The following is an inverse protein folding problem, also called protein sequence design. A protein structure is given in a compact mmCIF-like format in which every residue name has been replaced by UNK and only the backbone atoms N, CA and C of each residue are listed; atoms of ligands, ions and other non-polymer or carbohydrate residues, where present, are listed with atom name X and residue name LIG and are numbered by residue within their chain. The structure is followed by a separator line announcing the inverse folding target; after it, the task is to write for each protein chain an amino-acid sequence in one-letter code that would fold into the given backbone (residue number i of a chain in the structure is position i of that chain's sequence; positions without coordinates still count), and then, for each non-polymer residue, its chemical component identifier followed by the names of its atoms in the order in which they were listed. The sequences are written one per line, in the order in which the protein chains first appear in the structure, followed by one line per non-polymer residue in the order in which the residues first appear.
data_IF_766221187341
#
_entry.id   IF_766221187341
#
_cell.length_a   1.000
_cell.length_b   1.000
_cell.length_c   1.000
_cell.angle_alpha   90.00
_cell.angle_beta   90.00
_cell.angle_gamma   90.00
#
_symmetry.space_group_name_H-M   'P 1'
#
loop_
_entity.id
_entity.type
_entity.pdbx_description
1 polymer ?
#
# COMPACT_ATOMS: atom_id res chain seq x y z
N UNK A 1 6.57 6.78 28.84
CA UNK A 1 6.98 6.57 27.90
C UNK A 1 8.67 5.91 27.94
N UNK A 2 8.92 4.78 27.98
CA UNK A 2 10.48 4.28 27.55
C UNK A 2 10.24 4.37 25.74
N UNK A 3 11.87 5.54 25.78
CA UNK A 3 12.09 6.14 24.48
C UNK A 3 12.24 4.65 23.76
N UNK A 4 12.12 4.62 22.29
CA UNK A 4 12.87 4.10 21.02
C UNK A 4 13.88 3.96 21.33
N UNK A 5 14.34 2.61 21.93
CA UNK A 5 15.88 2.16 21.28
C UNK A 5 16.49 1.89 20.46
N UNK A 6 16.07 2.56 18.96
CA UNK A 6 16.61 2.71 17.37
C UNK A 6 18.18 1.90 17.66
N UNK A 7 18.81 2.02 18.54
CA UNK A 7 20.18 1.82 18.30
C UNK A 7 20.81 0.24 18.02
N UNK A 8 19.51 0.02 18.52
CA UNK A 8 19.55 -2.15 18.84
C UNK A 8 19.00 -2.56 17.27
N UNK A 9 18.69 -1.45 16.21
CA UNK A 9 17.77 -2.21 14.99
C UNK A 9 18.60 -1.93 13.96
N UNK A 10 18.47 -2.28 13.14
CA UNK A 10 19.23 -2.40 11.59
C UNK A 10 18.88 -1.17 10.97
N UNK A 11 19.95 -0.65 10.19
CA UNK A 11 18.90 0.27 9.30
C UNK A 11 19.47 0.55 7.80
N UNK A 12 18.69 0.58 7.06
CA UNK A 12 18.05 1.01 5.47
C UNK A 12 18.56 2.28 5.01
N UNK A 13 19.65 2.99 4.39
CA UNK A 13 19.86 4.15 3.90
C UNK A 13 18.99 4.59 2.69
N UNK A 14 17.70 5.23 2.90
CA UNK A 14 16.39 5.64 2.01
C UNK A 14 16.50 6.55 2.58
N UNK A 15 15.76 8.14 1.39
CA UNK A 15 15.34 9.52 1.67
C UNK A 15 13.61 9.47 1.29
N UNK A 16 13.06 9.98 2.61
CA UNK A 16 11.75 10.09 1.87
C UNK A 16 11.29 10.23 0.86
N UNK A 17 12.17 10.95 -0.11
CA UNK A 17 11.44 10.64 -1.67
C UNK A 17 11.34 9.49 -2.67
N UNK A 18 12.53 8.29 -1.91
CA UNK A 18 12.58 6.86 -2.49
C UNK A 18 11.37 5.79 -1.83
N UNK A 19 11.27 6.31 -0.04
CA UNK A 19 10.44 5.71 0.37
C UNK A 19 9.88 6.21 1.66
N UNK A 20 8.29 6.54 1.39
CA UNK A 20 7.94 7.25 2.48
C UNK A 20 6.39 6.25 3.27
N UNK A 21 7.17 5.57 4.63
CA UNK A 21 6.18 3.87 4.96
C UNK A 21 4.91 4.67 5.27
N UNK A 22 5.07 5.56 5.92
CA UNK A 22 3.45 6.39 6.83
C UNK A 22 2.65 6.75 5.68
N UNK A 23 3.04 7.07 4.76
CA UNK A 23 2.16 7.02 3.63
C UNK A 23 2.23 6.04 2.54
N UNK A 24 3.05 5.32 2.39
CA UNK A 24 2.96 3.81 1.55
C UNK A 24 1.93 2.68 2.66
N UNK A 25 2.34 2.58 3.48
CA UNK A 25 0.93 1.17 4.51
C UNK A 25 -0.47 1.59 4.69
N UNK A 26 -0.19 3.19 4.38
CA UNK A 26 -1.54 3.65 5.11
C UNK A 26 -2.56 4.31 3.64
N UNK A 27 -1.96 4.10 2.25
CA UNK A 27 -2.97 4.47 1.07
C UNK A 27 -3.86 3.09 0.54
N UNK A 28 -4.32 2.13 0.98
CA UNK A 28 -5.07 0.84 1.24
C UNK A 28 -4.79 0.12 0.32
N UNK A 29 -2.91 0.01 0.15
CA UNK A 29 -2.64 -1.31 -0.97
C UNK A 29 -1.92 -2.64 0.39
N UNK A 30 -1.87 -2.78 1.48
CA UNK A 30 -1.80 -3.61 2.01
C UNK A 30 -2.50 -3.30 3.60
N UNK A 31 -3.53 -4.28 4.01
CA UNK A 31 -4.31 -3.68 5.40
C UNK A 31 -3.81 -4.68 6.74
N UNK A 32 -2.82 -5.13 6.68
CA UNK A 32 -2.27 -5.93 7.84
C UNK A 32 -1.28 -5.31 8.79
N UNK A 33 -0.55 -4.34 8.39
CA UNK A 33 0.79 -3.17 8.85
C UNK A 33 -0.46 -3.06 9.88
N UNK A 34 0.31 -2.65 11.07
CA UNK A 34 -0.28 -2.15 12.51
C UNK A 34 0.81 -0.90 13.11
N UNK A 35 0.33 -0.07 13.59
CA UNK A 35 0.94 1.45 14.05
C UNK A 35 0.98 1.36 15.55
N UNK A 36 1.86 1.30 16.00
CA UNK A 36 1.77 1.61 17.78
C UNK A 36 2.14 3.22 17.85
N UNK A 37 1.60 3.85 19.12
CA UNK A 37 2.25 5.48 19.61
C UNK A 37 2.97 5.65 19.17
N UNK A 38 4.40 4.38 19.47
CA UNK A 38 5.77 5.13 19.22
C UNK A 38 6.36 5.01 17.64
N UNK A 39 5.20 5.45 17.25
CA UNK A 39 5.19 5.34 15.35
C UNK A 39 5.98 4.36 14.64
N UNK A 40 5.98 2.73 15.35
CA UNK A 40 6.57 1.55 14.88
C UNK A 40 5.37 0.63 13.65
N UNK A 41 6.09 0.49 12.80
CA UNK A 41 4.56 -0.14 12.04
C UNK A 41 4.96 -1.46 12.09
N UNK A 42 4.54 -2.63 12.59
CA UNK A 42 4.29 -4.28 12.99
C UNK A 42 3.79 -5.00 11.71
N UNK A 43 4.43 -6.24 11.23
CA UNK A 43 3.12 -7.29 10.51
C UNK A 43 4.35 -8.57 11.18
N UNK A 44 3.59 -9.67 10.52
CA UNK A 44 3.62 -11.07 10.23
C UNK A 44 3.87 -11.08 8.90
N UNK A 45 5.02 -11.67 8.59
CA UNK A 45 5.35 -11.75 6.89
C UNK A 45 6.41 -12.98 6.70
N UNK A 46 5.85 -13.50 6.02
CA UNK A 46 7.28 -15.12 5.62
C UNK A 46 7.84 -15.20 7.03
N UNK A 47 7.09 -15.63 8.11
CA UNK A 47 7.48 -16.51 8.81
C UNK A 47 8.14 -15.86 9.93
N UNK A 48 7.71 -14.09 10.40
CA UNK A 48 8.79 -13.56 11.31
C UNK A 48 7.73 -12.29 11.28
N UNK A 49 7.98 -11.88 12.82
CA UNK A 49 7.27 -10.08 12.77
C UNK A 49 8.30 -9.47 12.30
N UNK A 50 8.27 -8.70 11.51
CA UNK A 50 8.48 -7.49 11.09
C UNK A 50 8.37 -6.12 11.57
N UNK A 51 9.60 -5.24 12.32
CA UNK A 51 9.23 -3.75 12.85
C UNK A 51 10.08 -3.05 12.02
N UNK A 52 9.48 -1.97 11.63
CA UNK A 52 9.93 -0.84 10.58
C UNK A 52 9.96 0.58 11.65
N UNK A 53 10.61 1.42 11.51
CA UNK A 53 10.59 2.72 11.90
C UNK A 53 11.37 4.00 11.38
N UNK A 54 10.70 4.90 10.71
CA UNK A 54 10.94 5.68 9.63
C UNK A 54 11.60 7.07 10.22
N UNK A 55 12.98 7.87 9.79
CA UNK A 55 13.34 9.13 10.06
C UNK A 55 13.32 9.32 8.53
N UNK A 56 13.98 11.20 8.25
CA UNK A 56 14.48 11.43 7.04
C UNK A 56 15.39 10.56 6.10
N UNK A 57 16.21 10.27 6.98
CA UNK A 57 17.43 9.92 6.13
C UNK A 57 17.38 8.16 5.79
N UNK A 58 16.65 7.23 6.98
CA UNK A 58 16.93 5.78 7.06
C UNK A 58 15.82 5.26 7.62
N UNK A 59 15.53 3.88 6.36
CA UNK A 59 14.82 2.82 7.34
C UNK A 59 15.02 2.64 8.36
N UNK A 60 14.46 1.90 10.07
CA UNK A 60 15.09 1.13 11.05
C UNK A 60 13.93 -0.27 10.83
N UNK A 61 14.78 -1.33 10.91
CA UNK A 61 14.10 -2.34 10.68
C UNK A 61 14.25 -3.10 11.83
N UNK A 62 13.86 -4.69 12.25
CA UNK A 62 14.16 -5.48 13.22
C UNK A 62 13.11 -7.05 12.94
N UNK A 63 13.59 -8.07 13.13
CA UNK A 63 12.57 -9.12 12.78
C UNK A 63 12.43 -10.28 13.86
N UNK A 64 11.36 -10.83 14.69
CA UNK A 64 11.39 -11.82 15.25
C UNK A 64 10.74 -13.01 14.44
N UNK A 65 11.94 -13.84 14.69
CA UNK A 65 11.06 -15.02 14.10
C UNK A 65 10.77 -15.74 15.18
N UNK A 66 9.66 -16.87 15.04
CA UNK A 66 9.26 -18.16 16.26
C UNK A 66 10.44 -18.82 16.60
N UNK A 67 10.24 -18.57 18.18
CA UNK A 67 11.00 -19.61 18.64
C UNK A 67 10.85 -21.20 18.48
N UNK A 68 11.91 -21.62 18.52
CA UNK A 68 12.05 -23.54 18.04
C UNK A 68 11.53 -23.94 19.72
N UNK A 69 11.00 -23.42 20.95
CA UNK A 69 10.54 -23.59 21.53
C UNK A 69 9.14 -23.71 21.37
N UNK A 70 7.97 -22.73 20.83
CA UNK A 70 6.98 -23.03 20.71
C UNK A 70 6.74 -24.03 19.12
N UNK A 71 7.49 -24.72 18.38
CA UNK A 71 7.06 -25.81 17.64
C UNK A 71 7.09 -26.45 17.97
N UNK A 72 7.83 -27.28 19.21
CA UNK A 72 7.63 -28.48 20.26
C UNK A 72 6.00 -28.54 21.19
N UNK A 73 5.56 -27.47 21.07
CA UNK A 73 4.46 -27.27 22.08
C UNK A 73 3.14 -27.62 21.24
N UNK A 74 3.00 -27.66 19.92
CA UNK A 74 1.97 -27.69 19.18
C UNK A 74 1.84 -29.27 18.47
N UNK A 75 2.75 -30.48 18.56
CA UNK A 75 2.60 -31.40 18.53
C UNK A 75 1.70 -31.99 19.30
N UNK A 76 0.48 -32.73 18.84
CA UNK A 76 -0.63 -33.37 19.57
C UNK A 76 0.45 -34.39 20.58
N UNK A 77 -0.29 -34.43 22.32
CA UNK A 77 0.32 -35.71 22.76
C UNK A 77 -0.08 -36.79 22.17
N UNK A 78 1.11 -37.75 21.74
CA UNK A 78 0.25 -38.80 20.77
C UNK A 78 0.61 -39.74 22.01
N UNK A 79 -0.55 -40.46 22.83
CA UNK A 79 -0.51 -42.12 23.32
C UNK A 79 0.60 -43.07 23.31
N UNK A 80 1.08 -43.35 24.37
CA UNK A 80 2.31 -44.29 24.39
C UNK A 80 1.36 -45.64 24.26
N UNK A 81 2.07 -45.53 22.08
CA UNK A 81 1.78 -47.16 21.76
C UNK A 81 3.57 -47.92 21.38
N UNK A 82 3.14 -48.78 22.03
CA UNK A 82 4.22 -49.69 22.08
C UNK A 82 4.83 -50.57 20.97
N UNK A 83 4.94 -50.07 19.87
CA UNK A 83 5.69 -50.26 19.08
C UNK A 83 6.49 -49.30 18.07
N UNK A 84 7.63 -49.22 17.62
CA UNK A 84 8.49 -48.31 17.40
C UNK A 84 8.27 -48.29 15.49
N UNK A 85 7.64 -47.15 15.15
CA UNK A 85 7.66 -46.37 13.65
C UNK A 85 8.82 -46.64 12.99
N UNK A 86 9.06 -47.44 12.07
CA UNK A 86 10.22 -46.97 11.16
C UNK A 86 10.19 -45.42 10.75
N UNK A 87 11.04 -44.86 11.18
CA UNK A 87 11.47 -43.21 10.71
C UNK A 87 10.80 -43.13 9.26
N UNK A 88 10.00 -42.00 8.52
CA UNK A 88 10.31 -41.54 7.42
C UNK A 88 11.65 -40.70 7.36
N UNK A 89 12.38 -40.78 6.54
CA UNK A 89 13.66 -39.89 5.91
C UNK A 89 13.35 -38.69 6.13
N UNK A 90 14.63 -38.13 7.77
CA UNK A 90 14.79 -37.07 7.65
C UNK A 90 14.09 -35.55 7.11
N UNK A 91 13.25 -34.89 7.13
CA UNK A 91 13.38 -33.37 6.65
C UNK A 91 14.48 -32.96 7.32
N UNK A 92 15.04 -32.59 6.15
CA UNK A 92 16.30 -31.98 6.35
C UNK A 92 16.15 -30.58 6.89
N UNK A 93 16.21 -30.09 8.14
CA UNK A 93 16.09 -28.95 8.47
C UNK A 93 17.72 -28.02 8.15
N UNK A 94 16.93 -27.36 7.23
CA UNK A 94 17.85 -26.16 6.45
C UNK A 94 18.11 -25.17 7.33
N UNK A 95 19.17 -24.94 8.38
CA UNK A 95 19.57 -23.75 9.38
C UNK A 95 20.05 -23.03 8.13
N UNK A 96 19.56 -22.35 7.35
CA UNK A 96 19.81 -20.95 6.69
C UNK A 96 19.91 -20.18 7.84
N UNK A 97 21.18 -19.93 8.96
CA UNK A 97 21.30 -18.47 9.65
C UNK A 97 21.33 -17.51 8.87
N UNK A 98 21.70 -16.95 7.76
CA UNK A 98 21.15 -16.31 6.85
C UNK A 98 20.05 -15.17 7.26
N UNK A 99 20.44 -14.16 7.57
CA UNK A 99 19.22 -13.19 7.93
C UNK A 99 18.75 -12.52 6.46
N UNK A 100 17.65 -13.23 5.83
CA UNK A 100 17.27 -12.47 4.40
C UNK A 100 16.52 -11.48 5.11
N UNK A 101 16.39 -11.02 6.15
CA UNK A 101 15.17 -9.79 6.76
C UNK A 101 15.16 -8.63 5.70
N UNK A 102 16.75 -8.09 4.89
CA UNK A 102 17.13 -7.02 4.47
C UNK A 102 16.37 -7.09 2.88
N UNK A 103 16.88 -8.54 2.74
CA UNK A 103 16.29 -9.23 1.33
C UNK A 103 14.32 -8.81 1.11
N UNK A 104 14.31 -9.13 1.63
CA UNK A 104 12.54 -9.40 2.24
C UNK A 104 12.10 -7.95 2.05
N UNK A 105 12.98 -6.97 2.73
CA UNK A 105 12.74 -5.51 2.75
C UNK A 105 12.73 -4.94 1.60
N UNK A 106 13.77 -5.07 0.89
CA UNK A 106 14.09 -4.45 -0.34
C UNK A 106 13.03 -5.04 -1.66
N UNK A 107 12.39 -6.10 -1.88
CA UNK A 107 11.50 -6.97 -2.32
C UNK A 107 10.09 -6.31 -2.13
N UNK A 108 9.63 -6.29 -0.39
CA UNK A 108 7.93 -6.19 -0.37
C UNK A 108 7.72 -4.61 -0.37
N UNK A 109 9.08 -3.57 -0.35
CA UNK A 109 9.00 -2.30 -0.76
C UNK A 109 9.22 -2.07 -2.32
N UNK A 110 9.76 -2.77 -3.15
CA UNK A 110 10.04 -2.97 -4.46
C UNK A 110 11.29 -1.93 -4.49
N UNK A 111 12.03 -1.71 -3.96
CA UNK A 111 13.28 -0.66 -4.07
C UNK A 111 14.00 -0.98 -5.05
N UNK A 112 13.64 -1.66 -5.77
CA UNK A 112 14.81 -1.79 -7.26
C UNK A 112 14.90 -0.71 -8.17
N UNK A 113 13.50 -0.27 -8.65
CA UNK A 113 13.68 0.87 -9.72
C UNK A 113 13.75 2.20 -8.44
N UNK A 114 14.09 3.39 -9.03
CA UNK A 114 14.37 4.69 -8.70
C UNK A 114 12.89 5.40 -8.62
N UNK A 115 12.73 5.44 -7.61
CA UNK A 115 11.20 6.22 -7.91
C UNK A 115 11.52 7.26 -8.17
N UNK A 116 12.18 8.60 -7.59
CA UNK A 116 12.87 9.75 -8.05
C UNK A 116 12.90 10.22 -9.71
N UNK A 117 13.23 9.32 -10.24
CA UNK A 117 13.32 9.04 -11.57
C UNK A 117 12.18 8.58 -12.50
N UNK A 118 10.97 7.78 -11.85
CA UNK A 118 10.34 7.89 -12.78
C UNK A 118 8.68 8.71 -12.31
N UNK A 119 8.74 9.56 -11.05
CA UNK A 119 8.29 10.49 -10.76
C UNK A 119 9.04 11.60 -12.13
N UNK A 120 9.88 11.99 -12.36
CA UNK A 120 10.33 12.51 -13.46
C UNK A 120 9.72 12.54 -14.85
N UNK A 121 10.15 11.30 -14.85
CA UNK A 121 9.54 10.66 -16.69
C UNK A 121 8.01 10.97 -16.12
N UNK A 122 7.32 10.37 -15.00
CA UNK A 122 6.17 10.86 -15.23
C UNK A 122 5.21 11.95 -15.03
N UNK A 123 6.10 13.10 -14.89
CA UNK A 123 5.88 14.37 -14.86
C UNK A 123 6.39 14.78 -15.76
N UNK A 124 7.14 14.71 -17.07
CA UNK A 124 7.26 14.49 -18.23
C UNK A 124 6.54 14.78 -18.81
N UNK A 125 5.64 13.61 -19.06
CA UNK A 125 4.60 13.17 -19.55
C UNK A 125 2.76 13.38 -19.21
N UNK A 126 2.78 14.11 -18.50
CA UNK A 126 1.54 14.27 -17.54
C UNK A 126 2.08 15.86 -16.77
N UNK A 127 1.04 16.83 -17.34
CA UNK A 127 1.31 17.97 -16.03
C UNK A 127 0.25 17.81 -15.15
N UNK A 128 -0.73 17.07 -15.32
CA UNK A 128 -1.87 16.63 -14.16
C UNK A 128 -0.75 16.38 -12.70
N UNK A 129 -0.06 15.13 -13.21
CA UNK A 129 0.74 14.25 -12.75
C UNK A 129 1.99 15.37 -11.71
N UNK A 130 2.42 16.42 -12.37
CA UNK A 130 3.62 17.11 -12.02
C UNK A 130 3.12 18.23 -11.41
N UNK A 131 1.77 18.26 -11.55
CA UNK A 131 1.17 19.46 -10.60
C UNK A 131 1.03 19.16 -8.95
N UNK A 132 0.89 18.09 -9.11
CA UNK A 132 -0.15 17.04 -7.79
C UNK A 132 1.43 15.82 -6.65
N UNK A 133 1.78 15.38 -7.51
CA UNK A 133 2.72 14.76 -6.98
C UNK A 133 4.22 15.13 -6.09
N UNK A 134 4.07 16.54 -6.26
CA UNK A 134 5.70 17.25 -5.56
C UNK A 134 4.81 17.07 -3.93
N UNK A 135 3.58 16.70 -3.31
CA UNK A 135 3.05 16.94 -2.13
C UNK A 135 3.24 15.53 -1.84
N UNK A 136 3.52 14.27 -2.92
CA UNK A 136 3.00 13.05 -2.44
C UNK A 136 4.55 12.01 -2.99
N UNK A 137 5.29 12.32 -2.27
CA UNK A 137 6.82 11.63 -2.90
C UNK A 137 7.23 10.30 -1.82
N UNK A 138 7.80 9.36 -2.22
CA UNK A 138 8.48 7.99 -1.52
C UNK A 138 7.03 7.43 -1.40
N UNK A 139 5.77 7.21 -1.71
CA UNK A 139 4.81 6.60 -2.43
C UNK A 139 5.43 4.89 -3.32
N UNK A 140 5.50 3.95 -2.87
CA UNK A 140 5.45 2.77 -3.89
C UNK A 140 4.52 1.61 -4.11
N UNK A 141 4.84 1.21 -5.05
CA UNK A 141 3.65 0.23 -4.92
C UNK A 141 4.40 -1.47 -4.32
N UNK A 142 3.65 -2.25 -3.62
CA UNK A 142 4.19 -3.01 -2.41
C UNK A 142 4.26 -4.44 -3.75
N UNK A 143 5.38 -5.39 -3.52
CA UNK A 143 4.94 -6.80 -3.85
C UNK A 143 4.83 -7.69 -2.71
N UNK A 144 3.49 -7.92 -2.61
CA UNK A 144 2.78 -8.24 -1.83
C UNK A 144 2.34 -9.94 -2.23
N UNK A 145 2.43 -10.96 -1.37
CA UNK A 145 2.10 -12.07 -1.66
C UNK A 145 1.02 -12.20 -2.53
N UNK A 146 0.11 -13.02 -3.54
CA UNK A 146 -0.29 -12.70 -4.44
C UNK A 146 -2.00 -13.67 -3.81
N UNK A 147 -2.24 -14.65 -2.66
CA UNK A 147 -2.84 -14.76 -1.72
C UNK A 147 -3.26 -13.94 -1.16
N UNK A 148 -2.41 -13.60 0.07
CA UNK A 148 -2.52 -12.31 0.56
C UNK A 148 -3.63 -10.78 0.04
N UNK A 149 -2.81 -10.54 -1.16
CA UNK A 149 -3.09 -9.81 -1.84
C UNK A 149 -4.83 -9.62 -2.48
N UNK A 150 -5.05 -11.14 -3.11
CA UNK A 150 -5.80 -11.13 -3.32
C UNK A 150 -7.71 -11.23 -2.57
N UNK A 151 -7.51 -12.01 -1.26
CA UNK A 151 -7.96 -12.10 -0.24
C UNK A 151 -8.30 -10.49 0.53
N UNK A 152 -7.36 -9.99 0.71
CA UNK A 152 -7.47 -8.89 0.72
C UNK A 152 -8.59 -7.63 -0.02
N UNK A 153 -7.87 -7.74 -1.20
CA UNK A 153 -8.93 -7.04 -2.38
C UNK A 153 -9.94 -7.76 -2.54
N UNK A 154 -10.65 -9.16 -2.53
CA UNK A 154 -11.86 -9.13 -2.12
C UNK A 154 -12.29 -8.56 -0.94
N UNK A 155 -11.87 -8.67 0.17
CA UNK A 155 -12.77 -7.70 1.57
C UNK A 155 -12.76 -6.40 1.45
N UNK A 156 -12.00 -5.85 0.01
CA UNK A 156 -12.12 -4.35 -0.01
C UNK A 156 -13.44 -3.92 -0.75
N UNK A 157 -14.39 -4.60 -1.45
CA UNK A 157 -15.13 -3.95 -2.50
C UNK A 157 -16.37 -3.98 -1.75
N UNK A 158 -16.61 -2.56 -1.73
CA UNK A 158 -18.10 -1.93 -1.44
C UNK A 158 -17.73 -1.44 0.55
N UNK A 159 -16.14 -0.97 0.50
CA UNK A 159 -16.11 -1.01 2.04
C UNK A 159 -14.76 0.08 2.19
N UNK A 160 -14.55 0.04 3.77
CA UNK A 160 -13.23 1.59 4.11
C UNK A 160 -12.09 0.65 4.50
N UNK A 161 -11.08 1.03 4.37
CA UNK A 161 -9.61 1.02 4.70
C UNK A 161 -9.74 0.24 6.28
N UNK A 162 -10.25 1.10 7.52
CA UNK A 162 -9.78 0.50 8.56
C UNK A 162 -10.85 -0.59 8.85
N UNK A 163 -12.17 -1.01 8.15
CA UNK A 163 -12.68 -1.82 8.16
C UNK A 163 -12.24 -3.12 7.77
N UNK A 164 -11.56 -2.85 6.07
CA UNK A 164 -10.71 -4.00 5.65
C UNK A 164 -9.60 -4.44 6.54
N UNK A 165 -9.10 -3.45 7.28
CA UNK A 165 -7.79 -4.06 8.10
C UNK A 165 -8.36 -4.76 9.03
N UNK A 166 -9.54 -4.57 9.92
CA UNK A 166 -10.04 -5.44 11.15
C UNK A 166 -10.51 -6.50 10.28
N UNK A 167 -11.16 -6.67 9.10
CA UNK A 167 -11.60 -8.30 8.69
C UNK A 167 -9.99 -8.84 8.46
N UNK A 168 -9.30 -8.66 7.67
CA UNK A 168 -8.07 -9.07 7.41
C UNK A 168 -7.14 -10.00 8.77
N UNK A 169 -7.21 -8.53 10.13
CA UNK A 169 -6.78 -9.47 11.20
C UNK A 169 -7.79 -10.10 11.80
N UNK A 170 -8.70 -10.56 11.82
CA UNK A 170 -9.30 -11.39 12.46
C UNK A 170 -9.66 -12.56 11.65
N UNK A 171 -9.39 -12.41 10.27
CA UNK A 171 -8.92 -13.96 9.27
C UNK A 171 -7.31 -14.50 9.91
N UNK A 172 -7.00 -13.69 9.96
CA UNK A 172 -5.39 -13.85 10.60
C UNK A 172 -5.14 -14.96 11.87
N UNK A 173 -6.03 -13.98 12.79
CA UNK A 173 -6.49 -14.48 13.99
C UNK A 173 -6.80 -16.04 14.14
N UNK A 174 -7.63 -15.79 13.16
CA UNK A 174 -8.42 -17.29 13.45
C UNK A 174 -8.34 -18.81 12.35
N UNK A 175 -7.44 -18.06 11.56
CA UNK A 175 -6.99 -18.89 10.56
C UNK A 175 -5.43 -19.22 10.09
N UNK A 176 -4.81 -18.11 10.69
CA UNK A 176 -3.18 -17.82 10.41
C UNK A 176 -2.17 -18.43 11.40
N UNK A 177 -1.01 -18.73 10.99
CA UNK A 177 -0.19 -19.75 11.58
C UNK A 177 0.68 -18.22 12.82
N UNK A 178 0.21 -18.85 14.23
CA UNK A 178 0.91 -17.80 15.27
C UNK A 178 2.47 -18.03 15.19
N UNK A 179 2.69 -16.47 14.70
CA UNK A 179 4.31 -15.85 15.09
C UNK A 179 4.88 -15.85 16.03
N UNK A 180 4.22 -15.07 16.61
CA UNK A 180 4.76 -14.54 18.27
C UNK A 180 4.09 -13.46 18.49
N UNK A 181 4.38 -12.88 19.32
CA UNK A 181 3.32 -11.71 20.39
C UNK A 181 4.59 -10.67 20.61
N UNK A 182 3.72 -9.00 20.52
CA UNK A 182 4.96 -8.14 20.74
C UNK A 182 4.31 -6.89 21.75
N UNK A 183 4.97 -6.52 22.82
CA UNK A 183 4.69 -5.74 23.69
C UNK A 183 4.40 -4.45 23.12
N UNK A 184 2.90 -3.63 23.02
CA UNK A 184 3.07 -2.49 22.73
C UNK A 184 2.30 -1.90 23.73
N UNK A 185 2.54 -1.09 24.35
CA UNK A 185 2.14 0.46 25.24
C UNK A 185 0.82 0.04 24.81
N UNK A 186 -0.29 0.15 25.95
CA UNK A 186 -1.47 0.34 25.93
C UNK A 186 -1.96 1.29 25.45
N UNK A 187 -3.19 1.00 24.42
CA UNK A 187 -4.09 2.35 23.64
C UNK A 187 -4.92 2.37 24.49
N UNK A 188 -5.93 3.54 25.28
CA UNK A 188 -6.56 3.86 25.92
C UNK A 188 -7.67 3.99 24.66
N UNK A 189 -8.70 2.87 24.88
CA UNK A 189 -9.21 2.83 23.30
C UNK A 189 -10.87 3.81 23.81
N UNK A 190 -10.89 4.44 24.72
CA UNK A 190 -12.03 5.16 25.27
C UNK A 190 -10.95 7.16 25.47
N UNK A 191 -12.24 8.13 24.67
CA UNK A 191 -12.04 9.08 25.26
C UNK A 191 -12.40 9.67 26.74
N UNK A 192 -12.92 8.93 27.50
CA UNK A 192 -13.36 9.17 29.39
C UNK A 192 -12.48 8.14 29.96
N UNK A 193 -11.35 7.48 29.67
CA UNK A 193 -10.69 6.78 30.75
C UNK A 193 -9.65 8.04 31.74
N UNK A 194 -10.22 8.52 32.35
CA UNK A 194 -9.53 9.04 33.81
C UNK A 194 -8.11 8.31 33.94
N UNK A 195 -7.06 8.81 33.29
CA UNK A 195 -5.73 8.37 33.99
C UNK A 195 -5.46 8.61 35.90
N UNK A 196 -5.64 7.71 35.89
CA UNK A 196 -5.08 7.52 37.51
C UNK A 196 -4.05 7.67 37.80
N UNK A 197 -3.35 8.62 38.20
CA UNK A 197 -2.36 8.92 38.76
C UNK A 197 -0.87 7.55 39.44
N UNK A 198 -0.51 6.68 39.16
CA UNK A 198 -0.11 5.53 39.99
C UNK A 198 -0.29 4.22 39.46
N UNK A 199 -1.01 4.03 38.38
CA UNK A 199 -0.77 3.14 37.89
C UNK A 199 -0.02 2.65 36.93
N UNK A 200 1.18 1.39 36.49
CA UNK A 200 1.79 0.97 35.93
C UNK A 200 1.74 0.80 34.42
N UNK A 201 2.45 1.39 33.78
CA UNK A 201 1.86 1.58 32.35
C UNK A 201 1.84 -0.49 32.04
N UNK A 202 0.39 -0.70 31.86
CA UNK A 202 0.07 -1.77 30.94
C UNK A 202 0.44 -1.93 29.95
N UNK A 203 1.55 -3.09 29.68
CA UNK A 203 1.86 -3.67 28.32
C UNK A 203 0.55 -4.36 28.09
N UNK A 204 0.08 -4.35 26.67
CA UNK A 204 -0.74 -4.88 25.82
C UNK A 204 0.31 -6.15 24.95
N UNK A 205 -0.47 -7.19 25.35
CA UNK A 205 0.65 -8.21 24.89
C UNK A 205 -0.66 -8.80 23.41
N UNK A 206 0.51 -8.18 22.10
CA UNK A 206 -0.90 -8.43 20.56
C UNK A 206 0.02 -9.54 19.94
N UNK A 207 -0.81 -10.54 19.99
CA UNK A 207 -0.66 -11.95 18.99
C UNK A 207 -0.23 -10.98 17.53
N UNK A 208 0.45 -11.64 16.84
CA UNK A 208 0.60 -11.60 15.55
C UNK A 208 0.97 -13.11 15.06
N UNK A 209 0.01 -12.91 13.98
CA UNK A 209 -0.36 -13.95 13.26
C UNK A 209 -0.23 -13.92 11.50
N UNK A 210 0.49 -14.82 10.94
CA UNK A 210 0.74 -14.92 9.45
C UNK A 210 -0.68 -14.82 8.42
N UNK A 211 -0.45 -14.90 7.59
CA UNK A 211 -1.30 -14.97 5.88
C UNK A 211 -1.96 -16.93 6.03
N UNK A 212 -3.17 -16.96 6.24
CA UNK A 212 -3.89 -18.28 6.52
C UNK A 212 -3.63 -18.75 4.49
N UNK A 213 -3.25 -20.11 4.32
CA UNK A 213 -2.91 -20.56 3.00
C UNK A 213 -4.42 -21.02 2.35
N UNK A 214 -4.29 -20.54 1.28
CA UNK A 214 -5.55 -21.38 0.49
C UNK A 214 -6.67 -22.89 0.86
N UNK A 215 -5.43 -23.54 1.48
CA UNK A 215 -6.01 -24.70 2.09
C UNK A 215 -6.60 -24.48 3.39
N UNK A 216 -5.80 -24.04 4.03
CA UNK A 216 -6.55 -23.23 5.56
C UNK A 216 -7.90 -22.83 5.42
N UNK A 217 -8.22 -21.87 4.22
CA UNK A 217 -9.44 -21.43 3.77
C UNK A 217 -10.50 -21.87 3.11
N UNK A 218 -10.39 -23.20 2.97
CA UNK A 218 -10.28 -24.58 2.08
C UNK A 218 -11.82 -25.35 3.03
N UNK A 219 -11.74 -25.43 3.89
CA UNK A 219 -12.23 -26.31 4.78
C UNK A 219 -13.43 -26.32 5.10
N UNK A 220 -14.32 -27.28 5.21
CA UNK A 220 -15.71 -27.16 5.78
C UNK A 220 -16.06 -26.12 6.98
N UNK A 221 -17.30 -25.33 6.60
CA UNK A 221 -17.49 -24.10 8.11
C UNK A 221 -16.91 -22.96 7.99
N UNK A 222 -15.84 -22.82 6.94
CA UNK A 222 -15.10 -21.41 6.65
C UNK A 222 -16.21 -20.26 6.59
N UNK A 223 -16.79 -20.75 5.63
CA UNK A 223 -18.22 -19.30 5.31
C UNK A 223 -18.86 -19.06 6.56
N UNK A 224 -19.37 -19.77 7.40
CA UNK A 224 -20.32 -19.85 8.30
C UNK A 224 -19.42 -18.82 8.90
N UNK A 225 -17.80 -19.26 9.66
CA UNK A 225 -17.09 -18.55 10.85
C UNK A 225 -16.70 -16.95 10.01
N UNK A 226 -16.46 -17.04 8.69
CA UNK A 226 -17.05 -15.46 8.32
C UNK A 226 -17.68 -14.97 8.36
N UNK A 227 -18.71 -15.30 8.30
CA UNK A 227 -20.14 -14.01 8.50
C UNK A 227 -20.06 -13.71 9.91
N UNK A 228 -20.04 -14.98 10.78
CA UNK A 228 -20.01 -14.26 12.26
C UNK A 228 -18.86 -13.72 12.95
N UNK A 229 -17.67 -13.86 12.23
CA UNK A 229 -16.66 -12.29 12.21
C UNK A 229 -16.69 -11.21 11.66
N UNK A 230 -18.12 -11.01 10.94
CA UNK A 230 -18.78 -9.41 10.46
C UNK A 230 -17.92 -9.30 8.80
N UNK A 231 -17.90 -10.74 8.03
CA UNK A 231 -17.38 -10.44 6.60
C UNK A 231 -18.59 -9.99 5.59
N UNK A 232 -20.07 -10.24 6.41
CA UNK A 232 -20.72 -10.39 5.33
C UNK A 232 -20.88 -11.05 3.86
N UNK A 233 -21.47 -10.53 2.84
CA UNK A 233 -21.51 -11.65 1.52
C UNK A 233 -20.19 -11.74 1.15
N UNK A 234 -19.31 -11.18 1.75
CA UNK A 234 -17.40 -11.49 1.05
C UNK A 234 -17.08 -12.91 1.88
N UNK A 235 -17.83 -13.48 2.92
CA UNK A 235 -17.60 -14.90 3.53
C UNK A 235 -17.96 -16.20 2.47
N UNK A 236 -18.70 -15.72 1.72
CA UNK A 236 -18.96 -16.89 0.41
C UNK A 236 -17.80 -16.45 -0.46
N UNK A 237 -17.43 -15.64 -0.87
CA UNK A 237 -16.38 -15.32 -1.79
C UNK A 237 -14.86 -16.17 -1.48
N UNK A 238 -14.91 -15.24 -0.04
CA UNK A 238 -13.66 -16.07 0.34
C UNK A 238 -13.48 -17.53 0.12
N UNK A 239 -14.51 -18.12 1.07
CA UNK A 239 -14.36 -19.66 0.98
C UNK A 239 -14.36 -19.97 -0.17
N UNK A 240 -15.11 -19.73 -1.12
CA UNK A 240 -15.54 -20.41 -2.50
C UNK A 240 -13.87 -19.77 -2.93
N UNK A 241 -13.70 -18.92 -3.33
CA UNK A 241 -11.99 -18.75 -4.03
C UNK A 241 -11.16 -19.36 -3.18
N UNK A 242 -11.58 -19.74 -2.02
CA UNK A 242 -9.85 -20.35 -1.60
C UNK A 242 -10.41 -21.97 -1.64
N UNK A 243 -11.59 -22.84 -1.89
CA UNK A 243 -11.57 -23.61 -2.50
C UNK A 243 -11.54 -23.77 -3.99
N UNK A 244 -11.55 -22.65 -4.86
CA UNK A 244 -10.95 -23.25 -6.26
C UNK A 244 -9.84 -22.96 -6.38
N UNK A 245 -8.82 -22.10 -6.03
CA UNK A 245 -7.29 -21.89 -5.42
C UNK A 245 -6.73 -23.23 -5.11
N UNK A 246 -7.20 -23.76 -3.86
CA UNK A 246 -6.80 -25.07 -3.22
C UNK A 246 -6.80 -25.72 -4.44
N UNK A 247 -7.81 -26.07 -5.00
CA UNK A 247 -8.39 -27.17 -5.93
C UNK A 247 -7.33 -27.11 -7.35
N UNK A 248 -6.89 -25.68 -7.56
CA UNK A 248 -5.98 -25.19 -9.06
C UNK A 248 -4.64 -25.88 -8.76
N UNK A 249 -4.25 -25.38 -7.21
CA UNK A 249 -2.87 -26.08 -6.59
C UNK A 249 -2.38 -27.04 -6.18
N UNK A 250 -4.17 -28.32 -6.39
CA UNK A 250 -3.34 -29.61 -6.85
C UNK A 250 -3.08 -30.15 -8.06
N UNK A 251 -3.11 -29.34 -8.84
CA UNK A 251 -2.52 -29.57 -10.46
C UNK A 251 -1.47 -28.84 -10.56
N UNK A 252 -1.50 -27.80 -10.14
CA UNK A 252 -0.41 -26.39 -10.75
C UNK A 252 -0.12 -25.77 -9.43
N UNK A 253 1.18 -26.39 -8.43
CA UNK A 253 1.73 -26.10 -7.09
C UNK A 253 2.22 -24.25 -7.33
N UNK A 254 1.22 -23.23 -6.09
CA UNK A 254 1.22 -22.22 -6.44
C UNK A 254 0.77 -21.05 -7.92
N UNK A 255 -0.37 -21.74 -8.14
CA UNK A 255 -1.38 -21.86 -9.27
C UNK A 255 -1.37 -20.35 -9.44
N UNK A 256 -1.72 -19.18 -8.47
CA UNK A 256 -1.34 -17.85 -8.55
C UNK A 256 -0.37 -17.25 -8.74
N UNK A 257 1.09 -17.71 -8.17
CA UNK A 257 2.18 -17.33 -8.96
C UNK A 257 2.64 -17.65 -10.40
N UNK A 258 1.96 -18.31 -11.06
CA UNK A 258 2.03 -18.64 -12.59
C UNK A 258 1.54 -17.81 -13.35
N UNK A 259 0.78 -16.86 -12.89
CA UNK A 259 0.24 -15.22 -13.40
C UNK A 259 1.32 -14.28 -13.06
N UNK A 260 2.38 -14.15 -12.63
CA UNK A 260 3.00 -13.51 -12.24
C UNK A 260 3.95 -12.59 -12.97
N UNK A 261 4.33 -11.06 -13.03
CA UNK A 261 5.12 -10.42 -13.63
C UNK A 261 6.62 -11.45 -14.16
N UNK A 262 7.15 -12.14 -14.85
CA UNK A 262 8.47 -12.20 -14.78
C UNK A 262 9.39 -11.51 -14.26
N UNK A 263 9.10 -10.42 -14.93
CA UNK A 263 10.61 -9.44 -14.64
C UNK A 263 9.73 -8.73 -13.09
N UNK A 264 9.18 -9.14 -12.11
CA UNK A 264 8.84 -8.94 -10.62
C UNK A 264 8.34 -10.66 -10.08
N UNK A 265 9.55 -11.07 -9.95
CA UNK A 265 9.28 -12.52 -9.51
C UNK A 265 9.16 -12.76 -7.41
N UNK A 266 8.63 -13.66 -7.27
CA UNK A 266 8.74 -13.97 -5.98
C UNK A 266 10.04 -13.80 -5.60
N UNK A 267 10.09 -13.43 -4.19
CA UNK A 267 11.68 -13.52 -3.27
C UNK A 267 12.25 -14.59 -3.59
N UNK A 268 13.63 -14.58 -3.58
CA UNK A 268 14.63 -15.55 -3.63
C UNK A 268 14.34 -15.97 -5.46
N UNK A 269 13.54 -15.82 -5.90
CA UNK A 269 13.72 -16.23 -7.77
C UNK A 269 14.35 -15.00 -8.46
N UNK A 270 15.47 -14.86 -9.42
CA UNK A 270 15.45 -13.96 -10.60
C UNK A 270 14.80 -13.43 -11.49
N UNK A 271 14.89 -12.52 -11.86
CA UNK A 271 13.87 -11.71 -12.56
C UNK A 271 13.98 -12.22 -14.34
N UNK A 272 12.86 -12.41 -15.40
CA UNK A 272 13.21 -12.69 -16.41
C UNK A 272 12.49 -11.88 -17.48
N UNK A 273 12.62 -11.62 -18.67
CA UNK A 273 12.00 -10.78 -19.43
C UNK A 273 10.41 -11.17 -19.75
N UNK A 274 9.94 -10.16 -20.34
CA UNK A 274 8.49 -10.06 -20.22
C UNK A 274 8.17 -9.84 -21.61
N UNK A 275 6.91 -10.12 -21.86
CA UNK A 275 6.53 -10.17 -23.69
C UNK A 275 6.60 -7.88 -24.17
N UNK A 276 6.59 -8.02 -25.11
CA UNK A 276 6.82 -6.39 -25.41
C UNK A 276 5.01 -5.74 -24.73
N UNK A 277 5.67 -4.58 -24.75
CA UNK A 277 4.57 -3.50 -23.83
C UNK A 277 3.36 -2.62 -24.79
N UNK A 278 2.87 -3.28 -25.68
CA UNK A 278 1.57 -2.36 -26.28
C UNK A 278 0.70 -1.44 -25.50
N UNK A 279 -0.22 -0.44 -26.23
CA UNK A 279 -1.03 0.11 -25.50
C UNK A 279 -1.85 -0.40 -24.40
N UNK A 280 -2.76 -1.56 -25.02
CA UNK A 280 -3.34 -2.42 -24.53
C UNK A 280 -3.04 -3.04 -23.35
N UNK A 281 -1.87 -3.04 -22.95
CA UNK A 281 -1.37 -4.22 -22.01
C UNK A 281 -0.45 -5.05 -22.42
N UNK A 282 0.48 -6.14 -21.70
CA UNK A 282 1.05 -7.05 -22.01
C UNK A 282 0.30 -7.94 -22.02
N UNK A 283 0.42 -9.44 -22.72
CA UNK A 283 -0.57 -10.29 -22.84
C UNK A 283 -0.45 -11.31 -21.67
N UNK A 284 0.65 -11.00 -20.53
CA UNK A 284 0.60 -11.57 -19.61
C UNK A 284 -0.24 -11.21 -18.85
N UNK A 285 0.08 -9.49 -18.73
CA UNK A 285 -0.88 -9.07 -17.39
C UNK A 285 -2.32 -9.25 -17.90
N UNK A 286 -2.76 -9.42 -19.01
CA UNK A 286 -4.34 -9.69 -19.53
C UNK A 286 -4.60 -11.22 -19.42
N UNK A 287 -3.99 -11.98 -19.71
CA UNK A 287 -4.13 -14.05 -19.14
C UNK A 287 -4.27 -13.51 -17.39
N UNK A 288 -3.30 -12.91 -16.87
CA UNK A 288 -3.25 -12.82 -15.40
C UNK A 288 -4.96 -11.76 -14.80
N UNK A 289 -5.24 -10.96 -15.17
CA UNK A 289 -6.31 -10.16 -15.08
C UNK A 289 -7.72 -11.34 -15.42
N UNK A 290 -8.09 -11.76 -16.38
CA UNK A 290 -8.54 -12.37 -17.08
C UNK A 290 -9.05 -13.71 -16.11
N UNK A 291 -7.69 -14.51 -15.77
CA UNK A 291 -7.47 -15.44 -15.38
C UNK A 291 -7.92 -15.40 -13.57
N UNK A 292 -8.34 -14.04 -13.25
CA UNK A 292 -8.45 -13.71 -11.94
C UNK A 292 -10.30 -13.66 -11.75
N UNK A 293 -10.59 -12.81 -12.92
CA UNK A 293 -12.16 -12.83 -12.79
C UNK A 293 -12.55 -14.16 -12.66
N UNK A 294 -12.15 -15.08 -13.16
CA UNK A 294 -13.11 -16.32 -12.50
C UNK A 294 -13.24 -17.03 -11.40
N UNK A 295 -12.36 -15.80 -10.22
CA UNK A 295 -12.83 -16.19 -8.77
C UNK A 295 -14.18 -15.39 -8.14
N UNK A 296 -14.35 -16.22 -7.39
CA UNK A 296 -15.91 -15.19 -6.80
C UNK A 296 -15.62 -14.40 -6.29
N UNK A 297 -16.28 -13.15 -6.78
CA UNK A 297 -16.39 -11.59 -5.87
C UNK A 297 -14.26 -10.91 -6.42
N UNK A 298 -14.28 -10.98 -7.58
CA UNK A 298 -13.40 -11.00 -7.92
C UNK A 298 -14.10 -10.53 -9.52
N UNK A 299 -13.93 -9.07 -9.43
CA UNK A 299 -14.49 -7.99 -10.50
C UNK A 299 -12.93 -7.44 -11.41
N UNK A 300 -13.50 -6.56 -12.33
CA UNK A 300 -12.15 -5.66 -13.05
C UNK A 300 -11.31 -5.20 -11.96
N UNK A 301 -11.81 -4.40 -10.92
CA UNK A 301 -10.82 -3.75 -10.28
C UNK A 301 -10.19 -4.75 -9.13
N UNK A 302 -10.86 -5.46 -8.45
CA UNK A 302 -9.94 -6.38 -8.21
C UNK A 302 -9.34 -7.18 -8.80
N UNK A 303 -9.36 -7.44 -9.60
CA UNK A 303 -7.96 -8.25 -10.40
C UNK A 303 -7.35 -7.30 -10.78
N UNK A 304 -7.24 -6.12 -11.34
CA UNK A 304 -6.32 -5.10 -11.59
C UNK A 304 -5.40 -4.58 -9.99
N UNK A 305 -6.00 -4.79 -8.95
CA UNK A 305 -4.88 -4.54 -7.43
C UNK A 305 -4.52 -5.91 -7.60
N UNK A 306 -5.00 -6.44 -7.75
CA UNK A 306 -4.02 -8.20 -7.57
C UNK A 306 -2.79 -7.80 -8.43
N UNK A 307 -3.38 -7.80 -10.05
CA UNK A 307 -2.31 -7.97 -10.96
C UNK A 307 -1.15 -6.86 -10.57
N UNK A 308 -1.65 -5.47 -10.37
CA UNK A 308 -0.27 -4.40 -9.78
C UNK A 308 0.13 -4.59 -8.62
N UNK A 309 -0.53 -5.05 -7.73
CA UNK A 309 0.55 -5.28 -6.17
C UNK A 309 0.83 -6.39 -5.53
N UNK A 310 -0.27 -7.31 -6.29
CA UNK A 310 0.08 -9.31 -5.76
C UNK A 310 1.18 -10.00 -6.92
N UNK A 311 1.14 -9.49 -8.05
CA UNK A 311 1.38 -10.23 -9.03
C UNK A 311 2.63 -9.35 -9.90
N UNK A 312 3.06 -7.79 -9.34
CA UNK A 312 3.66 -7.18 -10.06
C UNK A 312 3.79 -6.64 -11.56
N UNK A 313 2.57 -6.84 -11.50
CA UNK A 313 1.91 -6.13 -13.30
C UNK A 313 2.28 -4.41 -13.13
N UNK A 314 3.22 -3.75 -13.16
CA UNK A 314 2.99 -2.46 -13.16
C UNK A 314 2.19 -1.55 -13.83
N UNK A 315 1.65 -2.04 -15.00
CA UNK A 315 1.12 -1.69 -15.90
C UNK A 315 -0.48 -1.56 -15.57
N UNK A 316 -0.87 -2.38 -14.88
CA UNK A 316 -2.25 -2.98 -14.27
C UNK A 316 -2.47 -1.53 -13.49
N UNK A 317 -4.29 -0.54 -14.34
CA UNK A 317 -4.69 0.16 -13.41
C UNK A 317 -5.75 -0.22 -12.86
N UNK A 318 -6.05 -0.42 -11.66
CA UNK A 318 -7.14 -0.80 -10.97
C UNK A 318 -8.45 0.64 -10.95
N UNK A 319 -9.09 0.57 -11.67
CA UNK A 319 -10.47 1.76 -11.78
C UNK A 319 -11.58 1.64 -10.82
N UNK A 320 -11.59 2.55 -9.69
CA UNK A 320 -12.61 2.40 -8.68
C UNK A 320 -13.79 3.89 -8.73
N UNK A 321 -14.61 4.23 -8.15
CA UNK A 321 -15.27 5.61 -7.88
C UNK A 321 -14.28 6.75 -7.80
N UNK A 322 -13.12 6.61 -7.07
CA UNK A 322 -12.00 7.89 -6.85
C UNK A 322 -11.57 8.23 -8.35
N UNK A 323 -10.64 6.58 -9.14
CA UNK A 323 -10.24 6.96 -10.17
C UNK A 323 -10.75 7.49 -11.17
N UNK A 324 -12.43 6.79 -11.32
CA UNK A 324 -13.52 7.23 -11.92
C UNK A 324 -13.46 9.11 -12.21
N UNK A 325 -13.37 9.50 -10.61
CA UNK A 325 -13.70 11.29 -10.48
C UNK A 325 -12.39 11.67 -10.84
N UNK A 326 -10.95 11.26 -10.40
CA UNK A 326 -9.74 11.75 -10.99
C UNK A 326 -9.73 11.83 -12.45
N UNK A 327 -10.29 10.78 -13.21
CA UNK A 327 -10.19 10.97 -14.67
C UNK A 327 -11.39 11.70 -15.24
N UNK A 328 -12.41 12.14 -14.33
CA UNK A 328 -13.57 13.20 -15.01
C UNK A 328 -12.50 14.28 -15.40
N UNK A 329 -12.33 14.60 -13.86
CA UNK A 329 -11.90 16.07 -13.44
C UNK A 329 -10.65 16.64 -13.82
N UNK A 330 -9.94 15.61 -14.05
CA UNK A 330 -8.46 16.02 -14.31
C UNK A 330 -8.27 15.40 -15.92
N UNK A 331 -8.94 14.59 -16.60
CA UNK A 331 -8.60 13.63 -18.10
C UNK A 331 -9.88 14.02 -18.88
N UNK A 332 -10.92 14.83 -18.59
CA UNK A 332 -11.95 14.94 -19.61
C UNK A 332 -12.74 13.90 -19.58
N UNK A 333 -12.85 12.78 -19.06
CA UNK A 333 -13.76 11.58 -18.95
C UNK A 333 -15.18 12.08 -18.24
N UNK A 334 -15.75 11.43 -18.80
CA UNK A 334 -17.33 11.87 -17.93
C UNK A 334 -18.61 12.46 -19.07
N UNK A 335 -18.03 12.41 -20.34
CA UNK A 335 -18.85 13.13 -21.33
C UNK A 335 -19.00 12.04 -22.52
N UNK A 336 -20.60 12.23 -23.09
CA UNK A 336 -20.60 11.16 -24.65
C UNK A 336 -20.96 9.65 -24.21
N UNK A 337 -19.99 9.17 -25.05
CA UNK A 337 -19.74 7.62 -24.78
C UNK A 337 -19.12 7.38 -23.70
N UNK A 338 -18.77 8.04 -22.77
CA UNK A 338 -18.21 7.79 -21.60
C UNK A 338 -18.19 8.39 -20.47
N UNK A 339 -19.88 8.47 -20.62
CA UNK A 339 -21.03 9.10 -19.55
C UNK A 339 -21.14 8.47 -18.12
N UNK A 340 -20.73 6.78 -18.32
CA UNK A 340 -20.77 5.94 -16.49
C UNK A 340 -19.24 4.59 -17.19
N UNK A 341 -19.30 4.72 -16.04
CA UNK A 341 -18.23 3.29 -15.93
C UNK A 341 -18.79 1.96 -16.23
N UNK A 342 -18.68 2.00 -17.64
CA UNK A 342 -19.11 0.44 -18.07
C UNK A 342 -17.33 -0.16 -18.18
N UNK A 343 -17.60 -0.89 -18.62
CA UNK A 343 -16.19 -1.57 -19.44
C UNK A 343 -15.37 -1.24 -20.29
N UNK A 344 -16.23 -0.12 -21.25
CA UNK A 344 -15.81 0.28 -22.55
C UNK A 344 -14.79 1.39 -21.90
N UNK A 345 -15.49 2.32 -20.75
CA UNK A 345 -14.84 3.24 -20.45
C UNK A 345 -14.16 3.03 -19.11
N UNK A 346 -14.18 2.05 -18.56
CA UNK A 346 -12.79 1.53 -17.48
C UNK A 346 -11.90 0.69 -18.47
N UNK A 347 -11.81 0.06 -19.82
CA UNK A 347 -10.56 -0.46 -20.43
C UNK A 347 -10.23 0.92 -21.08
N UNK A 348 -11.07 2.15 -21.58
CA UNK A 348 -10.51 3.49 -22.07
C UNK A 348 -9.28 4.33 -20.98
N UNK A 349 -10.06 4.15 -20.00
CA UNK A 349 -9.05 4.52 -18.63
C UNK A 349 -7.93 4.28 -18.93
N UNK A 350 -7.51 3.05 -18.21
CA UNK A 350 -6.63 2.31 -18.25
C UNK A 350 -5.81 2.51 -19.54
N UNK A 351 -6.17 2.27 -21.07
CA UNK A 351 -5.40 2.25 -22.24
C UNK A 351 -4.73 3.84 -22.18
N UNK A 352 -5.77 4.87 -21.72
CA UNK A 352 -5.19 6.06 -21.77
C UNK A 352 -4.00 6.55 -20.77
N UNK A 353 -4.22 5.97 -19.18
CA UNK A 353 -3.01 5.69 -18.37
C UNK A 353 -1.69 5.16 -18.49
N UNK A 354 -1.87 3.67 -19.15
CA UNK A 354 -0.78 3.23 -19.70
C UNK A 354 -0.14 4.12 -21.15
N UNK A 355 -0.97 4.95 -22.02
CA UNK A 355 -0.11 5.80 -22.64
C UNK A 355 0.52 6.89 -22.36
N UNK A 356 0.13 7.43 -20.82
CA UNK A 356 0.56 8.62 -20.38
C UNK A 356 2.21 7.68 -19.65
N UNK A 357 2.14 6.93 -18.63
CA UNK A 357 2.65 6.53 -18.07
C UNK A 357 3.60 5.11 -17.80
N UNK A 358 3.09 4.75 -18.92
CA UNK A 358 4.39 3.19 -20.02
C UNK A 358 3.94 2.64 -18.78
N UNK A 359 5.06 1.16 -18.48
CA UNK A 359 5.25 -0.04 -17.85
C UNK A 359 4.30 0.54 -16.43
N UNK A 360 4.81 1.17 -16.25
CA UNK A 360 4.25 1.45 -14.47
C UNK A 360 3.16 2.24 -14.44
N UNK A 361 2.24 2.58 -15.14
CA UNK A 361 1.07 3.06 -15.00
C UNK A 361 -0.14 3.41 -13.88
N UNK A 362 0.26 1.96 -13.45
CA UNK A 362 -0.35 1.59 -11.97
C UNK A 362 -0.25 2.55 -10.82
N UNK A 363 1.58 2.67 -10.71
CA UNK A 363 2.00 3.22 -9.84
C UNK A 363 1.91 4.72 -10.05
N UNK A 364 2.16 5.24 -10.93
CA UNK A 364 1.58 6.62 -11.23
C UNK A 364 0.20 7.29 -10.79
N UNK A 365 -1.11 6.22 -11.12
CA UNK A 365 -2.25 6.19 -10.47
C UNK A 365 -2.60 6.59 -9.40
N UNK A 366 -1.58 5.28 -8.61
CA UNK A 366 -2.15 5.06 -7.29
C UNK A 366 -1.53 6.38 -6.39
N UNK A 367 -0.45 7.16 -7.10
CA UNK A 367 0.22 8.45 -6.19
C UNK A 367 -1.40 9.12 -6.38
N UNK A 368 -1.47 9.44 -7.58
CA UNK A 368 -2.57 10.63 -7.71
C UNK A 368 -4.09 10.04 -7.33
N UNK A 369 -4.61 8.42 -6.69
CA UNK A 369 -5.07 8.13 -6.06
C UNK A 369 -4.98 8.33 -4.29
N UNK A 370 -3.57 8.51 -4.09
CA UNK A 370 -3.39 8.73 -2.82
C UNK A 370 -3.52 10.10 -1.80
N UNK A 371 -3.22 10.79 -3.23
CA UNK A 371 -3.06 12.30 -2.91
C UNK A 371 -4.52 12.75 -2.64
N UNK A 372 -5.88 12.29 -3.47
CA UNK A 372 -7.35 12.38 -3.78
C UNK A 372 -7.80 11.23 -2.16
N UNK A 373 -7.34 10.70 -0.92
CA UNK A 373 -7.76 10.22 -0.03
C UNK A 373 -7.79 11.62 1.01
N UNK A 374 -9.02 11.38 1.30
CA UNK A 374 -9.15 12.29 2.40
C UNK A 374 -8.17 12.40 4.04
N UNK A 375 -7.17 11.11 4.21
CA UNK A 375 -6.87 11.14 5.03
C UNK A 375 -5.16 11.87 4.85
N UNK A 376 -5.13 12.15 3.65
CA UNK A 376 -3.92 13.23 2.92
C UNK A 376 -4.77 14.42 2.75
N UNK A 377 -5.72 14.78 2.52
CA UNK A 377 -6.39 15.93 2.32
C UNK A 377 -5.54 17.29 2.51
N UNK A 378 -4.99 17.47 3.99
CA UNK A 378 -4.68 18.23 3.95
C UNK A 378 -3.20 18.49 4.04
N UNK A 379 -2.29 17.51 3.25
CA UNK A 379 -0.48 17.88 2.55
C UNK A 379 -1.10 18.78 1.33
N UNK A 380 -2.20 18.34 0.66
CA UNK A 380 -3.26 19.47 -0.46
C UNK A 380 -3.28 20.87 -0.02
N UNK A 381 -3.80 21.51 0.75
CA UNK A 381 -4.20 22.16 1.30
C UNK A 381 -3.04 22.86 1.80
N UNK A 382 -2.10 22.93 2.56
CA UNK A 382 -0.77 23.51 2.74
C UNK A 382 -0.20 23.82 1.40
N UNK A 383 -0.67 23.50 0.49
CA UNK A 383 -0.39 23.96 -1.25
C UNK A 383 -1.19 25.09 -1.29
N UNK A 384 -2.09 25.52 -0.81
CA UNK A 384 -3.17 26.80 -1.58
C UNK A 384 -2.29 27.64 -1.33
N UNK A 385 -2.01 28.48 -2.32
CA UNK A 385 -1.52 30.13 -2.31
C UNK A 385 -3.11 30.90 -1.60
N UNK A 386 -2.83 32.21 -0.86
CA UNK A 386 -3.63 32.92 -0.49
C UNK A 386 -2.83 34.08 -1.24
N UNK A 387 -3.97 34.30 -2.41
CA UNK A 387 -3.45 35.65 -3.25
C UNK A 387 -4.25 36.89 -2.26
N UNK A 388 -2.83 37.56 -1.73
CA UNK A 388 -3.88 38.70 -1.24
C UNK A 388 -3.33 39.90 -2.36
N UNK A 389 -3.99 40.31 -2.55
CA UNK A 389 -4.15 41.81 -3.78
C UNK A 389 -4.30 42.85 -2.86
N UNK A 390 -3.35 43.94 -2.81
CA UNK A 390 -2.85 45.18 -2.27
C UNK A 390 -3.39 46.32 -3.25
N UNK A 391 -4.73 46.92 -3.92
CA UNK A 391 -4.60 47.83 -4.57
C UNK A 391 -4.10 48.91 -4.05
N UNK A 392 -3.45 49.92 -4.80
CA UNK A 392 -2.64 51.23 -4.13
C UNK A 392 -3.11 52.10 -4.93
N UNK A 393 -3.71 53.37 -4.39
CA UNK A 393 -4.40 54.10 -5.11
C UNK A 393 -3.33 55.58 -6.10
N UNK A 394 -4.14 55.65 -7.35
CA UNK A 394 -3.64 56.75 -8.33
C UNK A 394 -2.93 57.79 -7.60
N UNK A 395 -1.28 58.33 -7.52
CA UNK A 395 -0.88 59.65 -7.69
C UNK A 395 0.02 59.88 -9.26
N UNK A 396 -1.30 60.73 -10.02
CA UNK A 396 -0.50 61.08 -11.29
C UNK A 396 0.50 61.19 -11.67
N UNK A 397 0.79 60.75 -12.93
CA UNK A 397 1.90 60.77 -13.92
C UNK A 397 2.27 59.24 -14.35
N UNK A 398 1.83 58.24 -15.00
CA UNK A 398 2.84 57.82 -15.98
C UNK A 398 2.80 56.33 -15.95
N UNK A 399 3.07 55.82 -14.84
CA UNK A 399 3.47 54.16 -14.40
C UNK A 399 3.02 53.52 -13.71
N UNK A 400 1.88 52.25 -14.07
CA UNK A 400 1.20 51.53 -13.26
C UNK A 400 2.22 50.56 -12.43
N UNK A 401 2.69 50.74 -11.34
CA UNK A 401 3.70 49.62 -10.43
C UNK A 401 3.14 48.66 -9.94
N UNK A 402 2.60 47.89 -10.26
CA UNK A 402 2.15 46.34 -9.57
C UNK A 402 2.93 45.77 -8.65
N UNK A 403 2.67 46.19 -6.90
CA UNK A 403 3.84 45.07 -6.18
C UNK A 403 3.06 43.90 -5.73
N UNK A 404 3.22 42.94 -5.86
CA UNK A 404 2.85 42.25 -5.15
C UNK A 404 3.44 41.16 -4.41
N UNK A 405 2.76 41.16 -2.89
CA UNK A 405 3.44 40.33 -2.00
C UNK A 405 3.07 39.01 -1.48
N UNK A 406 3.99 37.96 -2.21
CA UNK A 406 3.39 36.49 -1.84
C UNK A 406 3.42 36.25 -0.41
N UNK A 407 2.91 36.13 0.57
CA UNK A 407 3.88 35.22 1.82
C UNK A 407 3.24 33.98 2.18
N UNK A 408 4.28 33.40 2.05
CA UNK A 408 4.18 31.68 2.04
C UNK A 408 4.40 31.32 3.65
N UNK A 409 3.43 30.75 4.39
CA UNK A 409 3.26 29.91 5.58
C UNK A 409 3.95 28.82 5.51
N UNK A 410 4.88 28.70 6.62
CA UNK A 410 5.49 27.35 6.63
C UNK A 410 5.45 26.60 7.98
N UNK A 411 5.04 25.60 8.22
CA UNK A 411 5.21 24.72 10.03
C UNK A 411 6.56 24.32 9.59
N UNK A 412 7.38 23.70 10.41
CA UNK A 412 8.25 23.06 10.71
C UNK A 412 7.77 22.14 11.78
N UNK A 413 9.01 21.45 11.66
CA UNK A 413 8.50 20.48 12.66
C UNK A 413 8.64 20.41 14.31
N UNK A 414 8.91 21.75 14.56
CA UNK A 414 8.78 22.44 16.31
C UNK A 414 7.89 23.59 16.68
N UNK A 415 6.61 23.30 16.02
CA UNK A 415 5.60 24.17 16.33
C UNK A 415 5.59 25.50 15.91
N UNK A 416 6.55 25.74 15.49
CA UNK A 416 7.04 27.76 15.22
C UNK A 416 6.08 27.55 13.55
N UNK A 417 5.31 28.60 13.70
CA UNK A 417 4.64 28.83 12.17
C UNK A 417 5.71 30.03 12.01
N UNK A 418 6.44 29.67 10.50
CA UNK A 418 7.64 31.15 10.17
C UNK A 418 6.34 31.39 8.99
N UNK A 419 6.96 33.17 8.70
CA UNK A 419 6.16 33.51 7.44
C UNK A 419 7.20 34.28 6.70
N UNK A 420 7.58 33.81 6.06
CA UNK A 420 8.68 34.59 4.85
C UNK A 420 7.69 35.26 3.48
N UNK A 421 8.49 36.86 3.58
CA UNK A 421 7.77 37.99 2.68
C UNK A 421 8.02 37.84 1.75
N UNK A 422 8.23 37.28 0.38
CA UNK A 422 8.67 37.67 -0.98
C UNK A 422 7.58 38.63 -1.53
N UNK A 423 8.80 39.96 -2.43
CA UNK A 423 8.30 40.78 -2.71
C UNK A 423 8.73 40.68 -4.43
N UNK A 424 7.44 40.87 -5.13
CA UNK A 424 7.39 40.57 -6.99
C UNK A 424 7.44 42.01 -7.32
N UNK A 425 8.28 42.55 -7.90
CA UNK A 425 7.50 44.02 -8.69
C UNK A 425 7.54 43.55 -10.40
N UNK A 426 6.47 44.12 -10.75
CA UNK A 426 6.21 43.84 -12.18
C UNK A 426 5.76 45.21 -12.73
N UNK A 427 6.67 45.77 -13.92
CA UNK A 427 6.38 46.99 -14.19
C UNK A 427 5.76 46.88 -16.18
N UNK A 428 4.85 47.44 -16.19
CA UNK A 428 4.22 47.25 -17.44
C UNK A 428 3.85 48.62 -18.29
N UNK A 429 4.73 49.07 -19.35
CA UNK A 429 4.50 50.30 -19.80
C UNK A 429 2.99 50.22 -20.99
N UNK A 430 2.16 51.15 -20.70
CA UNK A 430 0.75 51.23 -21.80
C UNK A 430 1.28 51.86 -23.35
N UNK A 431 0.65 51.29 -24.07
CA UNK A 431 0.84 51.11 -25.51
C UNK A 431 -0.07 51.87 -26.38
N UNK A 432 0.08 53.27 -26.36
CA UNK A 432 -0.50 54.50 -26.92
C UNK A 432 -1.32 53.92 -28.28
N UNK A 433 -2.49 53.68 -28.27
CA UNK A 433 -3.37 53.74 -29.54
C UNK A 433 -3.25 55.02 -30.22
N UNK A 434 -2.98 55.46 -31.49
CA UNK A 434 -3.14 56.41 -32.11
C UNK A 434 -4.62 55.92 -32.55
N UNK A 435 -5.54 57.28 -32.91
CA UNK A 435 -6.58 57.01 -33.47
C UNK A 435 -6.29 57.15 -34.72
#
# INVERSE_FOLDING_TARGET
MGALNLAEWQKLPISLSELCINTTLRCGQSFRWRKNDLGVWSIALHNRILSLHQDKEYLYYRSIRPSQSHIKLQAPPTPPSSKPPSLPEAEQEIEDDSDDTLELIRHYFNLSPNLTDLYAQWSANDANFARRAPAFTGIRILQQDSWECLVGFICSSNNNIIRISQMVHKLCNTYGPLIGHLKDPVVPTDENTIKVEGEEEQETITPYHDFPTPQALSVPGVEQTLRNLGFGYRAKYIATTARLVAAKELVTPNWLDTLRNPESPILGTSPSPSDPFPPSGRPGYLHAHTSLLSLQGVGPKVADCVCLMGLGWGEAVPVDTHVWQIAQRDYKFGKGKHASLTKVTYDAIGAKFRALWGKEAGWAQSILFTANLRAFSERVVQGKKTEGVVKREDDGDGEEEEERVIKREYVDEEEETKVLEVKEKKTRAKRRRRN
#
